data_IF_920218605120
#
_entry.id   IF_920218605120
#
_cell.length_a   1.000
_cell.length_b   1.000
_cell.length_c   1.000
_cell.angle_alpha   90.00
_cell.angle_beta   90.00
_cell.angle_gamma   90.00
#
_symmetry.space_group_name_H-M   'P 1'
#
loop_
_entity.id
_entity.type
_entity.pdbx_description
1 polymer ?
#
# COMPACT_ATOMS: atom_id res chain seq x y z
N UNK A 1 -9.46 -13.15 -13.48
CA UNK A 1 -8.26 -13.28 -14.00
C UNK A 1 -7.26 -11.79 -12.82
N UNK A 2 -6.47 -12.78 -11.89
CA UNK A 2 -5.66 -11.23 -11.16
C UNK A 2 -4.59 -10.78 -11.81
N UNK A 3 -4.68 -9.57 -11.25
CA UNK A 3 -3.10 -8.63 -12.38
C UNK A 3 -2.14 -8.41 -10.86
N UNK A 4 -1.32 -8.24 -10.56
CA UNK A 4 -0.21 -7.92 -9.59
C UNK A 4 0.64 -6.41 -10.45
N UNK A 5 0.46 -5.38 -9.18
CA UNK A 5 0.92 -4.22 -10.10
C UNK A 5 1.49 -3.61 -9.23
N UNK A 6 2.77 -3.26 -9.55
CA UNK A 6 4.69 -3.18 -9.06
C UNK A 6 4.72 -1.55 -9.39
N UNK A 7 4.18 -0.44 -8.58
CA UNK A 7 5.15 0.59 -9.26
C UNK A 7 6.68 0.69 -9.06
N UNK A 8 7.84 1.00 -9.45
CA UNK A 8 8.97 0.62 -9.65
C UNK A 8 9.67 1.88 -9.84
N UNK A 9 10.60 2.62 -9.28
CA UNK A 9 11.52 3.29 -9.47
C UNK A 9 13.23 3.50 -9.08
N UNK A 10 14.02 2.97 -9.56
CA UNK A 10 15.14 2.37 -9.34
C UNK A 10 15.32 1.16 -8.59
N UNK A 11 16.15 1.10 -7.88
CA UNK A 11 16.45 0.13 -6.94
C UNK A 11 16.02 -2.13 -7.12
N UNK A 12 16.42 -2.09 -8.37
CA UNK A 12 16.64 -3.11 -8.75
C UNK A 12 16.82 -4.54 -7.97
N UNK A 13 17.73 -4.20 -7.06
CA UNK A 13 17.52 -5.39 -6.16
C UNK A 13 16.34 -5.66 -5.42
N UNK A 14 15.34 -4.91 -4.85
CA UNK A 14 14.29 -5.25 -4.05
C UNK A 14 13.29 -5.60 -5.06
N UNK A 15 13.40 -5.33 -6.48
CA UNK A 15 12.37 -5.30 -7.43
C UNK A 15 12.59 -6.67 -7.72
N UNK A 16 13.91 -7.37 -7.92
CA UNK A 16 14.39 -8.81 -8.24
C UNK A 16 13.46 -9.32 -7.34
N UNK A 17 14.43 -9.13 -5.97
CA UNK A 17 13.62 -10.67 -4.77
C UNK A 17 11.99 -10.15 -4.94
N UNK A 18 11.14 -9.21 -4.89
CA UNK A 18 9.82 -9.18 -4.69
C UNK A 18 9.53 -9.85 -6.40
N UNK A 19 9.68 -9.68 -7.37
CA UNK A 19 9.27 -10.65 -8.64
C UNK A 19 9.71 -12.04 -8.34
N UNK A 20 11.21 -12.46 -7.71
CA UNK A 20 11.85 -13.74 -7.43
C UNK A 20 10.13 -14.62 -6.45
N UNK A 21 10.27 -13.82 -5.67
CA UNK A 21 8.94 -14.44 -4.88
C UNK A 21 7.53 -14.65 -5.48
N UNK A 22 7.19 -13.82 -6.39
CA UNK A 22 5.77 -13.90 -7.06
C UNK A 22 6.36 -15.15 -7.62
N UNK A 23 7.30 -15.30 -8.75
CA UNK A 23 7.55 -16.52 -9.38
C UNK A 23 7.53 -17.67 -8.52
N UNK A 24 8.20 -18.14 -7.20
CA UNK A 24 8.02 -18.79 -6.54
C UNK A 24 6.96 -19.10 -6.10
N UNK A 25 5.73 -18.62 -6.27
CA UNK A 25 4.42 -18.76 -5.35
C UNK A 25 4.10 -20.42 -6.20
N UNK A 26 2.74 -20.58 -4.77
CA UNK A 26 2.47 -21.86 -5.19
C UNK A 26 0.96 -21.92 -6.17
N UNK A 27 0.34 -20.50 -6.53
CA UNK A 27 -0.48 -20.44 -7.23
C UNK A 27 0.44 -19.09 -8.24
N UNK A 28 -0.12 -19.57 -9.41
CA UNK A 28 0.64 -18.90 -10.65
C UNK A 28 -0.69 -18.35 -11.53
N UNK A 29 -2.28 -18.32 -10.34
CA UNK A 29 -2.97 -17.87 -11.28
C UNK A 29 -3.01 -16.65 -11.32
N UNK A 30 -2.22 -15.29 -11.48
CA UNK A 30 -2.15 -13.87 -11.79
C UNK A 30 -0.96 -13.70 -12.98
N UNK A 31 -1.28 -12.43 -13.23
CA UNK A 31 0.04 -11.76 -14.12
C UNK A 31 0.48 -10.57 -13.30
N UNK A 32 1.74 -10.26 -13.77
CA UNK A 32 2.66 -9.15 -12.72
C UNK A 32 2.66 -8.09 -14.41
N UNK A 33 2.72 -6.93 -13.78
CA UNK A 33 2.36 -5.51 -14.42
C UNK A 33 3.00 -4.33 -13.75
N UNK A 34 4.73 -4.47 -14.05
CA UNK A 34 5.59 -3.58 -13.55
C UNK A 34 5.33 -2.21 -14.17
N UNK A 35 5.06 -1.48 -13.40
CA UNK A 35 5.02 0.22 -13.81
C UNK A 35 6.50 0.41 -13.68
N UNK A 36 7.84 1.20 -14.84
CA UNK A 36 8.83 1.56 -13.77
C UNK A 36 8.43 2.94 -14.43
N UNK A 37 8.79 3.58 -13.81
CA UNK A 37 9.02 4.90 -14.02
C UNK A 37 10.04 5.89 -13.86
N UNK A 38 10.60 5.28 -15.06
CA UNK A 38 11.76 6.11 -15.79
C UNK A 38 12.93 5.56 -14.90
N UNK A 39 13.16 4.77 -14.48
CA UNK A 39 14.70 4.02 -13.91
C UNK A 39 15.19 4.43 -14.10
N UNK A 40 16.84 5.10 -13.82
CA UNK A 40 17.70 5.18 -14.00
C UNK A 40 19.10 4.04 -13.81
N UNK A 41 18.78 3.13 -13.42
CA UNK A 41 19.64 2.17 -13.43
C UNK A 41 19.78 1.13 -13.75
N UNK A 42 19.83 -0.66 -13.62
CA UNK A 42 19.93 -1.45 -14.36
C UNK A 42 18.77 -2.21 -14.71
N UNK A 43 17.24 -1.53 -13.97
CA UNK A 43 16.19 -1.97 -13.69
C UNK A 43 15.47 -2.49 -14.83
N UNK A 44 15.45 -1.57 -15.59
CA UNK A 44 14.81 -1.81 -16.96
C UNK A 44 14.94 -2.96 -17.91
N UNK A 45 16.89 -2.68 -17.99
CA UNK A 45 17.18 -3.96 -18.81
C UNK A 45 17.59 -4.88 -17.90
N UNK A 46 17.49 -5.20 -16.62
CA UNK A 46 17.36 -6.46 -16.09
C UNK A 46 15.85 -7.23 -15.83
N UNK A 47 14.75 -6.54 -15.97
CA UNK A 47 13.41 -6.69 -16.42
C UNK A 47 13.36 -7.55 -17.31
N UNK A 48 14.07 -7.09 -18.40
CA UNK A 48 13.70 -7.25 -19.85
C UNK A 48 14.43 -8.54 -19.82
N UNK A 49 15.58 -8.77 -19.30
CA UNK A 49 16.72 -10.00 -19.43
C UNK A 49 15.80 -11.18 -18.55
N UNK A 50 15.50 -10.55 -17.02
CA UNK A 50 15.32 -12.14 -15.88
C UNK A 50 14.01 -12.29 -15.82
N UNK A 51 13.01 -10.92 -15.87
CA UNK A 51 11.54 -11.59 -16.13
C UNK A 51 11.09 -10.96 -17.31
N UNK A 52 11.18 -11.64 -18.47
CA UNK A 52 10.32 -11.65 -19.94
C UNK A 52 8.96 -12.32 -19.76
N UNK A 53 8.41 -12.57 -18.71
CA UNK A 53 7.02 -13.03 -18.82
C UNK A 53 5.88 -11.66 -18.09
N UNK A 54 6.59 -10.56 -17.33
CA UNK A 54 6.43 -9.61 -16.87
C UNK A 54 5.77 -8.56 -17.43
N UNK A 55 4.68 -8.07 -17.65
CA UNK A 55 4.35 -6.86 -18.74
C UNK A 55 4.80 -5.59 -17.91
N UNK A 56 5.53 -4.62 -19.11
CA UNK A 56 6.25 -3.52 -17.61
C UNK A 56 5.83 -2.44 -19.21
N UNK A 57 5.17 -1.46 -18.50
CA UNK A 57 4.56 -0.40 -18.67
C UNK A 57 5.68 0.53 -17.78
N UNK A 58 6.06 1.56 -19.28
CA UNK A 58 7.28 2.30 -18.86
C UNK A 58 6.33 4.09 -18.34
N UNK A 59 6.48 4.54 -16.87
CA UNK A 59 6.17 6.08 -16.68
C UNK A 59 7.55 7.04 -17.08
N UNK A 60 6.92 8.16 -16.87
CA UNK A 60 7.53 9.38 -17.23
C UNK A 60 8.52 9.81 -16.40
N UNK A 61 9.02 9.19 -15.37
CA UNK A 61 9.87 10.03 -14.23
C UNK A 61 8.93 10.41 -13.21
N UNK A 62 7.68 10.76 -13.04
CA UNK A 62 6.68 11.70 -12.30
C UNK A 62 5.58 11.16 -11.29
N UNK A 63 5.80 9.79 -11.87
CA UNK A 63 4.30 9.43 -11.27
C UNK A 63 4.20 9.10 -10.17
N UNK A 64 5.20 8.78 -9.17
CA UNK A 64 5.28 8.61 -7.67
C UNK A 64 4.76 7.48 -7.97
N UNK A 65 4.04 6.75 -6.57
CA UNK A 65 3.46 5.16 -5.69
C UNK A 65 2.13 5.82 -6.61
N UNK A 66 0.68 6.72 -6.37
CA UNK A 66 -0.19 6.53 -6.48
C UNK A 66 -0.96 6.92 -8.36
N UNK A 67 0.15 7.48 -8.89
CA UNK A 67 -0.18 7.60 -9.84
C UNK A 67 0.20 6.43 -11.21
N UNK A 68 1.97 6.00 -10.75
CA UNK A 68 2.21 4.32 -10.92
C UNK A 68 1.13 3.36 -11.19
N UNK A 69 0.82 3.35 -9.49
CA UNK A 69 -0.60 2.25 -9.02
C UNK A 69 -1.40 2.67 -10.61
N UNK A 70 -2.10 3.36 -10.52
CA UNK A 70 -3.07 3.94 -11.31
C UNK A 70 -2.77 3.57 -12.85
N UNK A 71 -1.56 3.82 -13.38
CA UNK A 71 -1.65 3.49 -14.76
C UNK A 71 -1.00 2.06 -14.88
N UNK A 72 -0.92 1.16 -13.84
CA UNK A 72 -0.83 -0.42 -13.84
C UNK A 72 -2.52 -0.95 -13.62
N UNK A 73 -3.01 -0.13 -12.81
CA UNK A 73 -4.56 -0.63 -12.80
C UNK A 73 -5.01 -0.43 -14.20
N UNK A 74 -5.14 0.70 -15.16
CA UNK A 74 -5.39 0.93 -16.42
C UNK A 74 -5.39 -0.36 -17.16
N UNK A 75 -3.86 -0.48 -17.00
CA UNK A 75 -3.15 -2.01 -17.98
C UNK A 75 -3.57 -3.10 -17.50
N UNK A 76 -3.75 -2.96 -16.35
CA UNK A 76 -4.65 -4.42 -16.47
C UNK A 76 -6.28 -5.09 -16.75
N UNK A 77 -6.41 -3.69 -16.32
CA UNK A 77 -8.29 -3.47 -16.44
C UNK A 77 -8.27 -3.86 -17.96
N UNK A 78 -7.30 -3.20 -18.97
CA UNK A 78 -7.05 -3.09 -20.23
C UNK A 78 -6.93 -4.58 -21.22
N UNK A 79 -6.38 -5.42 -19.82
CA UNK A 79 -6.00 -6.71 -20.51
C UNK A 79 -7.15 -7.98 -19.65
N UNK A 80 -8.12 -7.08 -19.23
CA UNK A 80 -9.00 -8.19 -18.62
C UNK A 80 -9.07 -8.70 -17.26
N UNK A 81 -8.41 -7.81 -16.45
CA UNK A 81 -8.52 -7.78 -15.04
C UNK A 81 -9.91 -8.03 -14.58
N UNK A 82 -10.35 -8.98 -13.20
CA UNK A 82 -11.37 -9.20 -12.66
C UNK A 82 -11.01 -8.60 -11.20
N UNK A 83 -9.83 -8.33 -10.99
CA UNK A 83 -9.06 -8.10 -9.53
C UNK A 83 -7.69 -7.88 -9.66
N UNK A 84 -7.12 -6.85 -9.41
CA UNK A 84 -5.55 -6.08 -8.78
C UNK A 84 -5.25 -6.06 -7.62
N UNK A 85 -3.94 -6.59 -7.49
CA UNK A 85 -3.40 -6.60 -6.60
C UNK A 85 -2.44 -5.90 -6.16
N UNK A 86 -2.34 -4.32 -5.56
CA UNK A 86 -1.01 -3.84 -5.56
C UNK A 86 0.00 -4.07 -4.55
N UNK A 87 1.03 -4.22 -4.69
CA UNK A 87 2.54 -4.56 -4.33
C UNK A 87 3.44 -3.49 -4.78
N UNK A 88 4.20 -3.24 -3.12
CA UNK A 88 5.63 -2.58 -3.66
C UNK A 88 6.43 -3.23 -3.76
N UNK A 89 7.80 -2.81 -4.46
CA UNK A 89 8.73 -3.74 -5.36
C UNK A 89 9.75 -4.08 -3.84
N UNK A 90 9.42 -3.39 -2.79
CA UNK A 90 10.53 -4.02 -1.51
C UNK A 90 10.05 -4.61 -0.62
N UNK A 91 9.20 -5.46 -1.18
CA UNK A 91 7.95 -6.96 -0.20
C UNK A 91 8.69 -7.94 -0.49
N UNK A 92 8.67 -9.20 0.04
CA UNK A 92 8.57 -10.42 -0.75
C UNK A 92 7.50 -11.08 0.20
N UNK A 93 6.83 -11.81 -1.03
CA UNK A 93 5.73 -12.63 -1.05
C UNK A 93 6.05 -13.95 0.08
N UNK A 94 5.08 -14.32 0.90
CA UNK A 94 5.24 -16.23 1.43
C UNK A 94 4.84 -17.08 0.03
N UNK A 95 5.36 -17.78 0.54
CA UNK A 95 4.99 -18.70 -1.14
C UNK A 95 3.54 -19.20 -1.22
N UNK A 96 2.84 -19.51 -0.36
CA UNK A 96 0.85 -19.52 -0.57
C UNK A 96 0.48 -18.16 -0.38
N UNK A 97 1.16 -16.77 -0.11
CA UNK A 97 0.70 -15.51 -0.42
C UNK A 97 -0.55 -15.23 -1.73
N UNK A 98 -0.04 -15.79 -2.61
CA UNK A 98 -1.43 -15.31 -3.55
C UNK A 98 -2.09 -16.43 -3.75
N UNK A 99 -2.14 -17.69 -3.44
CA UNK A 99 -3.11 -18.92 -2.81
C UNK A 99 -4.19 -18.37 -1.80
N UNK A 100 -3.70 -17.98 -0.78
CA UNK A 100 -4.15 -17.18 0.59
C UNK A 100 -5.02 -16.06 -0.18
N UNK A 101 -4.75 -15.40 -0.56
CA UNK A 101 -5.30 -14.37 -1.04
C UNK A 101 -6.42 -14.33 -2.42
N UNK A 102 -6.16 -15.48 -2.79
CA UNK A 102 -7.38 -15.55 -3.88
C UNK A 102 -8.30 -16.47 -3.37
N UNK A 103 -7.98 -17.77 -2.12
CA UNK A 103 -9.08 -18.46 -1.85
C UNK A 103 -10.05 -17.29 -0.70
N UNK A 104 -9.48 -15.86 0.00
CA UNK A 104 -10.47 -15.40 0.62
C UNK A 104 -10.94 -14.53 -0.45
N UNK A 105 -10.60 -14.17 -1.37
CA UNK A 105 -11.23 -13.46 -2.68
C UNK A 105 -12.65 -14.24 -3.28
N UNK A 106 -12.55 -15.43 -3.20
CA UNK A 106 -13.36 -16.27 -3.57
C UNK A 106 -14.28 -16.51 -2.93
N UNK A 107 -14.22 -16.48 -0.97
CA UNK A 107 -15.26 -16.31 -0.39
C UNK A 107 -16.14 -15.37 -0.53
N UNK A 108 -14.87 -14.31 -0.82
CA UNK A 108 -15.72 -12.63 -0.19
C UNK A 108 -15.20 -11.64 -1.49
N UNK A 109 -16.07 -12.42 -2.62
CA UNK A 109 -15.72 -11.22 -4.23
C UNK A 109 -15.78 -10.25 -3.96
N UNK A 110 -16.56 -9.46 -3.06
CA UNK A 110 -16.59 -7.93 -3.53
C UNK A 110 -15.78 -7.47 -1.84
N UNK A 111 -14.82 -7.95 -1.17
CA UNK A 111 -14.33 -7.31 -0.35
C UNK A 111 -12.48 -6.94 -0.69
N UNK A 112 -12.47 -5.32 -0.43
CA UNK A 112 -11.09 -5.47 -0.53
C UNK A 112 -9.71 -6.06 0.56
N UNK A 113 -8.94 -6.78 0.24
CA UNK A 113 -8.00 -7.53 1.41
C UNK A 113 -6.64 -6.61 1.36
N UNK A 114 -6.31 -6.56 2.06
CA UNK A 114 -4.84 -6.66 3.15
C UNK A 114 -4.03 -7.50 3.44
N UNK A 115 -2.86 -7.57 3.86
CA UNK A 115 -2.03 -8.93 4.06
C UNK A 115 -1.27 -8.29 5.56
N UNK A 116 -0.98 -9.45 6.47
CA UNK A 116 -0.33 -9.48 7.21
C UNK A 116 1.29 -8.89 6.88
N UNK A 117 1.99 -8.36 7.85
CA UNK A 117 3.31 -7.74 7.42
C UNK A 117 4.36 -8.46 8.50
N UNK A 118 5.58 -9.03 7.67
CA UNK A 118 6.71 -8.83 8.84
C UNK A 118 7.76 -8.11 8.46
N UNK A 119 8.57 -7.93 9.52
CA UNK A 119 9.81 -7.35 9.24
C UNK A 119 10.98 -8.29 8.22
N UNK A 120 11.32 -8.35 7.30
CA UNK A 120 12.25 -9.02 6.40
C UNK A 120 13.49 -9.17 7.37
N UNK A 121 13.70 -8.79 8.24
CA UNK A 121 15.14 -8.94 8.98
C UNK A 121 14.95 -9.59 10.33
N UNK A 122 13.80 -8.98 10.89
CA UNK A 122 13.44 -9.89 12.43
C UNK A 122 12.61 -10.67 11.87
N UNK A 123 11.91 -10.94 11.44
CA UNK A 123 10.28 -11.74 11.19
C UNK A 123 9.19 -11.72 12.31
N UNK A 124 9.26 -10.02 12.88
CA UNK A 124 8.37 -10.24 13.83
C UNK A 124 7.54 -9.25 12.87
N UNK A 125 6.18 -9.75 13.17
CA UNK A 125 5.28 -9.17 12.70
C UNK A 125 4.87 -7.36 13.19
N UNK A 126 4.49 -6.63 11.95
CA UNK A 126 4.64 -4.99 12.07
C UNK A 126 3.63 -4.42 11.70
N UNK A 127 2.61 -5.09 10.98
CA UNK A 127 1.30 -4.52 9.94
C UNK A 127 0.14 -5.73 10.38
N UNK A 128 -0.85 -6.09 10.90
CA UNK A 128 -1.88 -6.76 11.03
C UNK A 128 -3.28 -6.08 10.90
N UNK A 129 -3.35 -5.12 10.23
CA UNK A 129 -4.20 -4.41 10.10
C UNK A 129 -4.91 -3.19 11.02
N UNK A 130 -5.53 -2.16 11.10
CA UNK A 130 -5.69 -0.61 11.86
C UNK A 130 -7.20 -0.36 11.77
N UNK A 131 -7.61 -0.06 12.75
CA UNK A 131 -8.70 0.77 13.26
C UNK A 131 -8.41 2.10 13.89
N UNK A 132 -8.75 3.41 13.15
CA UNK A 132 -8.89 4.22 13.06
C UNK A 132 -10.52 4.70 13.86
N UNK A 133 -10.08 5.31 15.06
CA UNK A 133 -11.44 5.98 15.77
C UNK A 133 -11.19 7.53 15.31
N UNK A 134 -12.03 7.93 14.73
CA UNK A 134 -11.95 9.50 14.13
C UNK A 134 -12.23 10.44 15.55
N UNK A 135 -13.09 10.38 16.44
CA UNK A 135 -13.77 10.74 17.11
C UNK A 135 -12.36 11.31 18.44
N UNK A 136 -11.61 10.32 18.29
CA UNK A 136 -10.12 10.34 19.26
C UNK A 136 -9.05 10.58 18.58
N UNK A 137 -9.41 10.50 17.24
CA UNK A 137 -7.98 10.66 16.27
C UNK A 137 -6.84 9.41 17.01
N UNK A 138 -8.08 8.41 17.35
CA UNK A 138 -6.37 6.86 17.95
C UNK A 138 -6.62 6.15 17.01
N UNK A 139 -5.54 5.46 16.70
CA UNK A 139 -5.04 4.42 16.08
C UNK A 139 -5.05 2.46 16.97
N UNK A 140 -5.75 1.80 17.05
CA UNK A 140 -5.50 0.66 17.26
C UNK A 140 -5.01 -0.38 16.01
N UNK A 141 -4.55 -1.17 16.67
CA UNK A 141 -3.63 -2.01 16.03
C UNK A 141 -4.14 -3.25 16.32
N UNK A 142 -4.31 -4.59 15.37
CA UNK A 142 -4.65 -4.87 15.41
C UNK A 142 -3.57 -6.62 16.13
N UNK A 143 -2.51 -6.06 16.11
CA UNK A 143 -1.42 -6.95 16.34
C UNK A 143 -1.40 -6.46 17.91
N UNK A 144 -1.96 -5.67 18.23
CA UNK A 144 -1.79 -5.57 19.97
C UNK A 144 -3.22 -6.04 20.33
N UNK A 145 -3.83 -5.66 19.65
CA UNK A 145 -5.51 -6.35 20.44
C UNK A 145 -5.95 -7.67 20.33
N UNK A 146 -5.50 -8.34 19.28
CA UNK A 146 -5.60 -10.14 19.03
C UNK A 146 -4.15 -10.60 19.78
N UNK A 147 -5.15 -11.45 20.66
CA UNK A 147 -4.11 -12.89 21.26
C UNK A 147 -3.17 -13.23 20.26
N UNK A 148 -2.39 -14.50 20.28
CA UNK A 148 -1.58 -14.89 18.96
C UNK A 148 -2.43 -15.67 18.25
N UNK A 149 -3.40 -16.54 19.36
CA UNK A 149 -4.22 -17.91 19.21
C UNK A 149 -5.10 -17.24 18.35
N UNK A 150 -5.60 -15.78 17.97
CA UNK A 150 -6.59 -15.40 17.38
C UNK A 150 -6.33 -14.78 15.98
N UNK A 151 -5.05 -14.58 16.08
CA UNK A 151 -4.11 -14.14 14.61
C UNK A 151 -4.23 -14.95 13.37
N UNK A 152 -5.89 -15.29 13.14
CA UNK A 152 -5.65 -16.09 11.81
C UNK A 152 -7.33 -15.34 11.20
N UNK A 153 -7.24 -16.16 10.22
CA UNK A 153 -8.64 -15.85 9.02
C UNK A 153 -8.79 -13.97 8.57
N UNK A 154 -9.87 -13.46 8.77
CA UNK A 154 -10.28 -12.41 7.90
C UNK A 154 -10.70 -11.27 9.37
N UNK A 155 -9.77 -10.49 9.20
CA UNK A 155 -10.21 -9.35 10.31
C UNK A 155 -10.60 -8.33 9.87
N UNK A 156 -12.01 -7.26 10.06
CA UNK A 156 -12.22 -6.42 9.73
C UNK A 156 -11.55 -4.84 9.91
N UNK A 157 -11.31 -4.32 9.31
CA UNK A 157 -10.48 -2.81 9.57
C UNK A 157 -10.89 -1.91 8.72
N UNK A 158 -10.39 -0.57 9.25
CA UNK A 158 -10.81 0.63 8.88
C UNK A 158 -10.23 1.30 7.69
N UNK A 159 -8.70 1.13 7.29
CA UNK A 159 -8.14 1.15 6.17
C UNK A 159 -7.36 -0.37 5.82
N UNK A 160 -6.10 -0.11 5.04
CA UNK A 160 -5.02 -1.04 4.71
C UNK A 160 -4.24 -0.23 4.18
N UNK A 161 -2.94 -0.21 3.87
CA UNK A 161 -1.91 0.17 2.89
C UNK A 161 -1.92 -0.66 1.68
N UNK A 162 -0.93 0.10 1.04
CA UNK A 162 -1.00 -0.02 -0.45
C UNK A 162 -0.37 -1.76 -1.07
N UNK A 163 1.14 -1.75 -0.38
CA UNK A 163 1.53 -2.95 -0.31
C UNK A 163 0.53 -4.40 0.16
N UNK A 164 0.10 -5.07 -0.76
CA UNK A 164 -0.58 -6.48 -0.71
C UNK A 164 -1.78 -6.11 -0.71
N UNK A 165 -2.22 -4.92 -1.06
CA UNK A 165 -3.65 -4.72 -1.46
C UNK A 165 -4.60 -4.86 -2.36
N UNK A 166 -5.61 -6.04 -2.17
CA UNK A 166 -6.11 -7.05 -3.37
C UNK A 166 -7.91 -6.14 -3.47
N UNK A 167 -8.00 -5.77 -4.64
CA UNK A 167 -8.77 -4.78 -4.71
C UNK A 167 -9.86 -5.39 -6.15
N UNK A 168 -11.11 -6.22 -5.73
CA UNK A 168 -11.89 -6.31 -7.12
C UNK A 168 -12.65 -5.52 -8.05
N UNK A 169 -12.38 -5.78 -9.38
CA UNK A 169 -13.12 -4.57 -10.51
C UNK A 169 -14.38 -3.58 -9.99
N UNK A 170 -15.38 -4.84 -9.28
CA UNK A 170 -16.61 -4.31 -8.79
C UNK A 170 -16.18 -3.14 -7.93
N UNK A 171 -15.30 -2.97 -7.12
CA UNK A 171 -15.09 -1.53 -6.18
C UNK A 171 -14.54 -0.42 -7.06
N UNK A 172 -13.62 -1.04 -8.35
CA UNK A 172 -12.74 0.28 -9.05
C UNK A 172 -13.84 1.14 -9.78
N UNK A 173 -14.85 -0.06 -10.24
CA UNK A 173 -16.10 0.50 -11.22
C UNK A 173 -17.04 1.20 -10.30
N UNK A 174 -16.68 0.88 -9.24
CA UNK A 174 -17.79 2.01 -7.91
C UNK A 174 -17.29 3.37 -7.94
N UNK A 175 -15.76 3.17 -7.08
CA UNK A 175 -15.24 4.15 -6.34
C UNK A 175 -14.32 4.98 -6.95
N UNK A 176 -13.79 4.40 -8.57
CA UNK A 176 -13.03 4.42 -9.33
C UNK A 176 -11.64 4.13 -9.13
N UNK A 177 -10.40 5.61 -9.44
CA UNK A 177 -8.90 5.04 -9.38
C UNK A 177 -8.55 6.00 -7.69
N UNK A 178 -7.11 5.50 -7.55
CA UNK A 178 -7.10 6.79 -6.83
C UNK A 178 -6.56 8.01 -6.99
N UNK A 179 -6.70 8.42 -5.80
CA UNK A 179 -7.14 9.78 -5.51
C UNK A 179 -5.40 11.03 -6.45
N UNK A 180 -4.54 10.46 -7.45
CA UNK A 180 -3.51 10.25 -7.58
C UNK A 180 -3.01 12.04 -7.40
N UNK A 181 -4.12 13.14 -7.82
CA UNK A 181 -4.11 14.46 -7.71
C UNK A 181 -3.92 15.00 -6.35
N UNK A 182 -4.50 14.87 -5.54
CA UNK A 182 -4.16 15.35 -3.82
C UNK A 182 -2.99 14.70 -3.14
N UNK A 183 -3.07 13.05 -3.60
CA UNK A 183 -2.80 12.18 -2.46
C UNK A 183 -1.33 11.49 -3.23
N UNK A 184 -0.32 11.89 -4.10
CA UNK A 184 0.54 11.47 -5.25
C UNK A 184 1.46 10.27 -4.33
N UNK A 185 1.44 9.94 -3.75
CA UNK A 185 2.15 9.24 -2.48
C UNK A 185 1.75 8.36 -1.31
N UNK A 186 2.38 9.19 -0.09
CA UNK A 186 1.09 8.75 0.89
C UNK A 186 -0.44 9.02 1.41
N UNK A 187 -1.07 8.57 1.76
CA UNK A 187 -2.43 7.90 2.98
C UNK A 187 -3.61 7.60 1.53
N UNK A 188 -3.25 7.75 -0.13
CA UNK A 188 -3.87 7.01 -1.20
C UNK A 188 -4.59 6.27 -0.78
N UNK A 189 -3.74 5.02 -0.93
CA UNK A 189 -4.17 3.69 0.32
C UNK A 189 -5.13 4.06 1.46
N UNK A 190 -5.09 4.50 2.02
CA UNK A 190 -5.88 4.41 3.21
C UNK A 190 -7.19 5.37 2.70
N UNK A 191 -6.90 5.96 2.02
CA UNK A 191 -7.89 6.98 1.45
C UNK A 191 -9.00 6.28 0.58
N UNK A 192 -8.56 4.69 -0.40
CA UNK A 192 -8.94 4.23 -1.35
C UNK A 192 -9.81 3.55 -0.74
N UNK A 193 -9.39 2.64 0.57
CA UNK A 193 -9.97 1.89 1.47
C UNK A 193 -10.65 2.47 2.34
N UNK A 194 -10.72 3.50 2.49
CA UNK A 194 -12.08 4.27 3.75
C UNK A 194 -13.08 4.54 2.83
N UNK A 195 -12.95 4.88 1.23
CA UNK A 195 -13.93 5.61 0.31
C UNK A 195 -14.60 4.10 -0.11
N UNK A 196 -14.12 2.77 -0.22
CA UNK A 196 -14.54 1.51 -0.75
C UNK A 196 -15.77 0.88 0.47
N UNK A 197 -15.04 1.04 1.74
CA UNK A 197 -15.64 0.90 3.28
C UNK A 197 -17.04 1.84 2.95
N UNK A 198 -16.67 2.98 2.76
CA UNK A 198 -18.00 3.75 2.72
C UNK A 198 -18.84 3.99 1.70
N UNK A 199 -18.44 3.08 0.58
CA UNK A 199 -19.05 2.53 -0.69
C UNK A 199 -19.57 1.02 -0.36
N UNK A 200 -19.89 0.88 0.97
CA UNK A 200 -20.34 -0.62 1.60
C UNK A 200 -19.42 -1.55 1.23
N UNK A 201 -18.43 -1.38 0.41
CA UNK A 201 -17.42 -2.78 0.26
C UNK A 201 -16.88 -3.10 1.57
N UNK A 202 -16.99 -4.71 2.59
CA UNK A 202 -15.84 -4.79 3.12
C UNK A 202 -14.94 -4.31 3.42
N UNK A 203 -13.59 -4.18 3.98
CA UNK A 203 -12.26 -4.25 4.09
C UNK A 203 -12.03 -5.08 5.06
N UNK A 204 -10.77 -6.21 4.96
CA UNK A 204 -10.14 -6.83 5.88
C UNK A 204 -8.67 -6.74 5.74
N UNK A 205 -7.94 -7.31 6.30
CA UNK A 205 -6.82 -8.11 6.68
C UNK A 205 -6.56 -9.44 6.81
N UNK A 206 -5.68 -9.89 5.91
CA UNK A 206 -6.17 -11.26 5.33
C UNK A 206 -4.88 -11.83 6.31
N UNK A 207 -5.09 -12.61 7.40
CA UNK A 207 -3.59 -12.96 8.45
C UNK A 207 -3.30 -13.87 7.61
N UNK A 208 -4.02 -14.79 6.66
CA UNK A 208 -3.17 -15.69 5.79
C UNK A 208 -2.34 -15.88 4.74
N UNK A 209 -2.82 -14.65 4.54
CA UNK A 209 -1.83 -13.91 3.19
C UNK A 209 -0.69 -13.04 4.14
N UNK A 210 0.86 -13.48 3.75
CA UNK A 210 1.62 -12.93 4.58
C UNK A 210 2.71 -12.48 3.85
N UNK A 211 3.61 -11.59 3.62
CA UNK A 211 4.33 -10.46 3.45
C UNK A 211 5.20 -9.87 3.96
N UNK A 212 6.43 -10.04 3.70
CA UNK A 212 7.83 -9.29 4.52
C UNK A 212 8.66 -8.31 3.55
N UNK A 213 8.45 -7.51 4.29
CA UNK A 213 9.17 -5.94 4.20
C UNK A 213 10.17 -5.14 4.58
N UNK A 214 10.77 -4.47 4.33
CA UNK A 214 12.16 -3.94 5.05
C UNK A 214 12.24 -2.42 5.52
N UNK A 215 11.35 -2.13 6.58
CA UNK A 215 10.98 -0.77 7.38
C UNK A 215 12.15 0.33 7.40
N UNK A 216 13.61 -0.38 7.60
CA UNK A 216 14.40 0.79 7.37
C UNK A 216 14.80 1.30 6.53
N UNK A 217 13.86 1.06 5.10
CA UNK A 217 14.57 1.24 3.68
C UNK A 217 13.11 2.30 3.19
N UNK A 218 12.63 2.09 4.06
CA UNK A 218 11.20 3.08 3.54
C UNK A 218 11.48 4.56 3.45
N UNK A 219 11.01 4.82 2.64
CA UNK A 219 11.50 6.56 2.52
C UNK A 219 11.18 7.44 4.00
N UNK A 220 10.51 6.88 4.98
CA UNK A 220 10.15 7.88 6.00
C UNK A 220 11.40 7.92 6.56
N UNK A 221 11.95 6.29 6.64
CA UNK A 221 13.46 6.16 8.03
C UNK A 221 14.45 6.77 6.94
N UNK A 222 14.58 6.94 6.09
CA UNK A 222 15.69 7.32 5.09
C UNK A 222 15.63 9.07 5.89
N UNK A 223 14.47 9.65 4.95
CA UNK A 223 14.58 10.63 5.51
C UNK A 223 14.71 11.11 6.99
N UNK A 224 14.46 10.58 7.82
CA UNK A 224 14.50 11.10 9.45
C UNK A 224 16.22 10.40 9.81
N UNK A 225 16.73 9.91 9.61
CA UNK A 225 18.05 9.54 9.78
C UNK A 225 19.12 11.39 10.13
N UNK A 226 18.78 12.14 9.08
CA UNK A 226 19.59 13.13 8.85
C UNK A 226 18.55 14.64 9.35
N UNK A 227 18.70 15.15 10.37
CA UNK A 227 17.91 15.61 11.34
C UNK A 227 18.29 17.69 10.98
N UNK A 228 17.13 18.07 9.78
CA UNK A 228 17.18 19.49 9.62
C UNK A 228 16.39 20.50 9.40
N UNK A 229 16.25 21.78 9.41
CA UNK A 229 15.33 22.60 8.94
C UNK A 229 14.80 22.31 7.25
N UNK A 230 15.85 21.90 6.39
CA UNK A 230 15.26 21.15 4.86
C UNK A 230 14.61 19.92 4.88
N UNK A 231 14.93 18.91 5.82
CA UNK A 231 14.36 17.80 6.22
C UNK A 231 13.14 17.70 6.96
N UNK A 232 12.98 18.97 7.63
CA UNK A 232 11.79 18.83 8.41
C UNK A 232 10.55 19.89 7.27
N UNK A 233 11.02 20.45 6.18
CA UNK A 233 10.23 21.43 5.51
C UNK A 233 9.67 20.22 4.41
N UNK A 234 11.08 19.39 4.24
CA UNK A 234 10.00 17.58 3.53
C UNK A 234 9.39 17.28 4.27
N UNK A 235 9.54 16.59 4.99
CA UNK A 235 8.51 16.24 5.87
C UNK A 235 7.08 16.98 6.34
N UNK A 236 6.73 17.81 6.04
CA UNK A 236 5.39 18.38 6.22
C UNK A 236 4.96 18.87 5.21
N UNK A 237 5.62 19.07 3.87
CA UNK A 237 5.46 19.53 2.24
C UNK A 237 5.77 19.43 1.59
N UNK A 238 6.63 18.09 1.64
CA UNK A 238 7.33 17.56 0.75
C UNK A 238 6.42 16.29 -0.16
N UNK A 239 6.14 15.74 -1.55
CA UNK A 239 5.30 14.75 -1.96
C UNK A 239 6.00 13.74 -0.74
N UNK A 240 6.89 13.30 -0.97
CA UNK A 240 7.59 12.04 -0.37
C UNK A 240 7.40 12.22 1.32
N UNK A 241 7.14 13.23 1.90
CA UNK A 241 6.90 13.60 3.19
C UNK A 241 6.02 12.92 4.55
N UNK A 242 6.36 12.02 4.88
CA UNK A 242 5.42 11.03 5.66
C UNK A 242 4.55 11.87 6.87
N UNK A 243 5.01 13.39 7.20
CA UNK A 243 3.86 13.93 7.60
C UNK A 243 3.42 15.21 7.05
N UNK A 244 3.33 14.73 5.22
CA UNK A 244 2.80 15.92 5.01
C UNK A 244 1.30 16.08 5.89
N UNK A 245 1.10 18.26 5.53
CA UNK A 245 -0.03 18.07 5.95
C UNK A 245 -0.83 18.88 5.08
N UNK A 246 -0.61 18.87 3.76
CA UNK A 246 -1.72 19.28 2.15
C UNK A 246 -1.98 17.85 2.32
N UNK A 247 -1.74 16.65 1.89
CA UNK A 247 -2.29 15.48 1.80
C UNK A 247 -2.90 15.04 3.04
N UNK A 248 -2.20 15.16 4.43
CA UNK A 248 -3.32 14.84 5.58
C UNK A 248 -4.78 15.53 5.68
N UNK A 249 -4.71 17.41 5.34
CA UNK A 249 -5.96 18.04 5.40
C UNK A 249 -6.88 17.32 3.90
N UNK A 250 -6.72 17.21 3.01
CA UNK A 250 -7.00 16.32 1.91
C UNK A 250 -7.90 15.05 2.72
N UNK A 251 -6.77 13.83 3.03
CA UNK A 251 -7.47 12.98 4.06
C UNK A 251 -8.36 13.33 4.83
N UNK A 252 -8.31 14.27 5.33
CA UNK A 252 -9.23 14.81 7.04
C UNK A 252 -10.43 15.07 6.29
N UNK A 253 -10.54 15.75 5.83
CA UNK A 253 -11.90 16.74 4.67
C UNK A 253 -12.48 15.68 4.23
N UNK A 254 -12.09 14.56 3.46
CA UNK A 254 -12.74 13.87 2.50
C UNK A 254 -13.16 12.31 3.43
N UNK A 255 -12.30 11.65 4.52
CA UNK A 255 -12.82 11.07 5.20
C UNK A 255 -13.19 10.74 6.72
N UNK A 256 -12.97 11.81 7.43
CA UNK A 256 -13.64 12.26 8.61
C UNK A 256 -14.93 13.06 9.14
N UNK A 257 -15.67 11.97 9.80
CA UNK A 257 -17.02 13.20 10.12
C UNK A 257 -17.39 14.06 10.60
N UNK A 258 -18.16 15.02 9.82
CA UNK A 258 -17.85 16.52 10.27
C UNK A 258 -17.50 17.25 11.82
N UNK A 259 -18.46 16.37 12.34
CA UNK A 259 -18.65 16.44 13.79
C UNK A 259 -16.86 16.53 14.40
N UNK A 260 -16.07 15.40 14.04
CA UNK A 260 -14.70 15.50 14.58
C UNK A 260 -13.88 16.22 13.72
N UNK A 261 -14.34 16.62 12.56
CA UNK A 261 -13.19 17.25 12.25
C UNK A 261 -12.07 18.37 12.28
N UNK A 262 -12.44 18.90 13.18
CA UNK A 262 -11.93 20.00 14.25
C UNK A 262 -11.20 19.51 14.94
N UNK A 263 -11.36 19.01 15.88
CA UNK A 263 -10.42 18.05 16.60
C UNK A 263 -9.57 17.07 16.36
N UNK A 264 -9.73 16.84 14.56
CA UNK A 264 -9.27 15.57 13.78
C UNK A 264 -7.98 16.08 13.12
N UNK A 265 -8.10 17.19 12.80
CA UNK A 265 -7.49 18.25 12.12
C UNK A 265 -6.01 18.58 13.23
N UNK A 266 -6.89 19.52 14.27
CA UNK A 266 -5.81 19.78 15.08
C UNK A 266 -5.32 19.40 15.99
N UNK A 267 -5.58 18.06 16.26
CA UNK A 267 -4.71 17.27 16.82
C UNK A 267 -3.67 15.97 16.03
N UNK A 268 -4.51 15.61 14.78
CA UNK A 268 -3.08 15.68 12.86
C UNK A 268 -2.12 16.42 13.19
N UNK A 269 -2.46 17.92 12.95
CA UNK A 269 -1.38 18.67 12.92
C UNK A 269 -0.42 18.60 14.08
N UNK A 270 -0.77 18.57 15.31
CA UNK A 270 0.10 18.59 16.52
C UNK A 270 0.89 17.56 16.54
N UNK A 271 0.52 16.67 16.41
CA UNK A 271 1.11 14.91 16.07
C UNK A 271 2.25 15.11 14.45
N UNK A 272 2.10 15.47 13.51
CA UNK A 272 3.03 15.94 12.49
C UNK A 272 4.16 16.49 12.67
N UNK A 273 3.79 18.11 13.45
CA UNK A 273 4.65 19.44 13.80
C UNK A 273 5.97 18.31 14.65
N UNK A 274 5.41 17.56 15.97
CA UNK A 274 6.05 17.14 16.92
C UNK A 274 6.68 15.59 16.34
N UNK A 275 5.88 14.99 15.69
CA UNK A 275 6.55 14.10 15.74
C UNK A 275 8.16 13.94 14.90
N UNK A 276 8.05 14.82 13.69
CA UNK A 276 9.48 14.62 13.43
C UNK A 276 10.88 14.34 14.26
N UNK A 277 10.38 15.28 15.89
CA UNK A 277 11.26 14.90 16.66
C UNK A 277 11.47 14.16 17.73
N UNK A 278 10.49 13.42 17.66
CA UNK A 278 10.40 12.17 18.58
C UNK A 278 10.68 10.80 18.32
N UNK A 279 11.03 10.84 17.02
CA UNK A 279 11.20 9.60 16.22
C UNK A 279 12.72 9.59 15.85
#
# INVERSE_FOLDING_TARGET
MLYIIIPVFNRWRYTRECLASLRAQTSQAFRAVVVDDGSTDETAAALAQEFPEVEVVTGDGNLFWTAGVNLGIRRALALGATRVLTLNNDVVAAPTFVAEMLAAADQNPTAVLGALEFDAATGAPIYGGERLDFKTNTRHDLLDELPAGLRAGLHPVTYLPGRGLLIPKAVIDKVGLFDEKRLPHYLADFDYTSVARRAGFPVFCNYAAQLSTYPEESGQTLTRKHRSVKGYYQHLFGIRGGGNMVNFTHFALKNCPKPYLPYFLLNGYARRLVGYFLH
#
